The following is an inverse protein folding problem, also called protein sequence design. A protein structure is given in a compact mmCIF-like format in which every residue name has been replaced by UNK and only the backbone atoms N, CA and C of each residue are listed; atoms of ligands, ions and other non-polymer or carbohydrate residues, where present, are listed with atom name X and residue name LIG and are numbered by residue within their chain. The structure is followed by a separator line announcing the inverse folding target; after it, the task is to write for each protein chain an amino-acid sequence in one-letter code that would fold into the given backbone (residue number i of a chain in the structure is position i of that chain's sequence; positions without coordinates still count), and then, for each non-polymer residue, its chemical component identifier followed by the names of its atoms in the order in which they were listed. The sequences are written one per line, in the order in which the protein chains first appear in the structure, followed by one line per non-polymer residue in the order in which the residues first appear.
data_IF_539833002085
#
_entry.id   IF_539833002085
#
_cell.length_a   1.000
_cell.length_b   1.000
_cell.length_c   1.000
_cell.angle_alpha   90.00
_cell.angle_beta   90.00
_cell.angle_gamma   90.00
#
_symmetry.space_group_name_H-M   'P 1'
#
loop_
_entity.id
_entity.type
_entity.pdbx_description
1 polymer ?
#
# COMPACT_ATOMS: atom_id res chain seq x y z
N UNK A 1 74.44 -2.44 7.62
CA UNK A 1 73.28 -3.42 7.86
C UNK A 1 71.86 -1.87 7.82
N UNK A 2 70.68 -1.98 6.70
CA UNK A 2 69.79 -1.30 7.10
C UNK A 2 68.48 -2.51 7.45
N UNK A 3 68.29 -2.41 8.93
CA UNK A 3 66.94 -3.13 9.01
C UNK A 3 65.51 -2.09 8.81
N UNK A 4 64.78 -2.55 7.61
CA UNK A 4 63.17 -2.04 7.32
C UNK A 4 62.53 -2.51 8.39
N UNK A 5 61.53 -1.48 9.22
CA UNK A 5 60.64 -1.94 10.07
C UNK A 5 59.78 -1.72 9.33
N UNK A 6 58.74 -2.82 9.43
CA UNK A 6 58.05 -2.19 8.22
C UNK A 6 56.26 -2.07 9.39
N UNK A 7 56.33 -0.62 8.91
CA UNK A 7 55.30 -0.34 9.68
C UNK A 7 54.34 -0.51 9.01
N UNK A 8 53.27 -1.69 9.61
CA UNK A 8 51.84 -1.87 9.36
C UNK A 8 50.82 -0.82 9.69
N UNK A 9 50.76 -0.09 9.21
CA UNK A 9 49.89 1.15 9.44
C UNK A 9 48.37 0.53 9.72
N UNK A 10 47.28 -0.09 10.65
CA UNK A 10 46.54 -0.50 10.90
C UNK A 10 45.07 0.16 10.26
N UNK A 11 44.51 -0.05 9.21
CA UNK A 11 43.42 0.63 8.35
C UNK A 11 42.48 0.45 9.17
N UNK A 12 42.50 1.49 9.68
CA UNK A 12 41.00 1.90 11.07
C UNK A 12 40.21 2.71 10.21
N UNK A 13 40.63 3.55 9.05
CA UNK A 13 39.92 4.24 8.03
C UNK A 13 38.42 3.38 7.36
N UNK A 14 39.10 2.15 7.62
CA UNK A 14 38.04 1.11 6.13
C UNK A 14 36.57 0.74 6.96
N UNK A 15 36.61 0.50 8.14
CA UNK A 15 35.45 0.35 8.90
C UNK A 15 34.40 1.64 8.97
N UNK A 16 34.94 2.86 9.36
CA UNK A 16 34.58 4.08 9.45
C UNK A 16 33.60 4.25 7.86
N UNK A 17 34.25 4.08 6.90
CA UNK A 17 33.96 4.44 5.18
C UNK A 17 32.52 3.48 5.28
N UNK A 18 32.97 2.26 5.39
CA UNK A 18 31.87 0.79 5.59
C UNK A 18 30.68 1.61 6.39
N UNK A 19 30.84 1.76 7.63
CA UNK A 19 29.63 2.38 8.67
C UNK A 19 29.05 3.88 7.70
N UNK A 20 29.46 4.55 6.93
CA UNK A 20 28.99 5.76 6.31
C UNK A 20 28.16 5.20 4.58
N UNK A 21 29.31 4.06 4.07
CA UNK A 21 28.13 3.77 3.00
C UNK A 21 27.12 3.17 3.02
N UNK A 22 27.49 2.07 4.18
CA UNK A 22 25.79 1.43 4.56
C UNK A 22 24.89 2.46 5.26
N UNK A 23 25.50 3.61 6.32
CA UNK A 23 24.29 4.47 6.31
C UNK A 23 23.49 4.89 4.92
N UNK A 24 24.42 5.43 4.31
CA UNK A 24 23.98 5.87 3.00
C UNK A 24 22.82 5.28 2.00
N UNK A 25 23.42 4.03 2.25
CA UNK A 25 22.36 2.90 1.13
C UNK A 25 21.12 3.29 1.96
N UNK A 26 21.34 2.84 3.01
CA UNK A 26 20.35 2.12 4.23
C UNK A 26 18.86 3.79 4.35
N UNK A 27 19.54 5.00 4.10
CA UNK A 27 19.12 5.93 4.21
C UNK A 27 18.55 6.12 2.88
N UNK A 28 19.01 5.71 1.72
CA UNK A 28 18.61 5.45 0.13
C UNK A 28 17.39 4.72 0.27
N UNK A 29 17.44 3.18 0.36
CA UNK A 29 16.43 2.78 0.52
C UNK A 29 15.04 3.06 1.17
N UNK A 30 15.41 3.26 2.42
CA UNK A 30 14.21 4.53 3.84
C UNK A 30 13.60 5.47 2.52
N UNK A 31 14.07 6.22 1.59
CA UNK A 31 14.00 7.66 1.07
C UNK A 31 13.14 6.41 -0.08
N UNK A 32 13.69 5.98 -0.55
CA UNK A 32 12.90 5.09 -1.77
C UNK A 32 11.58 4.43 -1.47
N UNK A 33 11.68 4.07 -0.49
CA UNK A 33 10.44 3.54 0.34
C UNK A 33 9.24 4.21 0.75
N UNK A 34 9.48 5.15 1.12
CA UNK A 34 8.80 6.47 1.97
C UNK A 34 7.99 7.44 0.51
N UNK A 35 9.22 7.51 -0.82
CA UNK A 35 8.08 7.90 -1.66
C UNK A 35 7.82 6.63 -2.03
N UNK A 36 7.24 4.99 -2.20
CA UNK A 36 6.76 4.60 -2.72
C UNK A 36 5.25 4.44 -1.85
N UNK A 37 5.43 4.57 -0.68
CA UNK A 37 4.52 4.24 0.10
C UNK A 37 3.93 5.80 0.12
N UNK A 38 3.99 6.73 -0.11
CA UNK A 38 2.88 8.01 -0.16
C UNK A 38 2.50 8.48 -1.31
N UNK A 39 2.66 7.25 -2.37
CA UNK A 39 1.75 7.43 -3.49
C UNK A 39 0.63 6.42 -3.40
N UNK A 40 0.02 5.49 -2.83
CA UNK A 40 -0.69 5.10 -2.57
C UNK A 40 -0.83 4.32 -1.01
N UNK A 41 -0.88 5.45 0.22
CA UNK A 41 -0.56 4.72 1.72
C UNK A 41 -1.48 3.89 2.30
N UNK A 42 -2.94 3.61 1.44
CA UNK A 42 -3.90 2.91 1.64
C UNK A 42 -3.68 1.73 0.98
N UNK A 43 -3.72 1.52 -0.24
CA UNK A 43 -2.89 0.23 -1.04
C UNK A 43 -2.01 -0.13 -0.51
N UNK A 44 -0.73 0.73 0.60
CA UNK A 44 0.12 -0.48 1.47
C UNK A 44 -0.22 -0.66 2.15
N UNK A 45 -1.09 0.01 3.19
CA UNK A 45 -1.46 -0.63 4.34
C UNK A 45 -1.00 0.07 5.11
N UNK A 46 -0.45 1.64 4.86
CA UNK A 46 0.44 2.69 5.67
C UNK A 46 -0.34 3.99 5.60
N UNK A 47 -1.49 4.40 5.91
CA UNK A 47 -2.44 5.10 6.03
C UNK A 47 -1.54 5.83 7.57
N UNK A 48 -0.58 6.45 7.26
CA UNK A 48 -0.27 7.07 8.93
C UNK A 48 0.84 7.97 8.56
N UNK A 49 0.82 9.34 9.62
CA UNK A 49 1.71 10.46 9.34
C UNK A 49 3.07 10.27 9.34
N UNK A 50 3.97 10.68 8.62
CA UNK A 50 3.39 11.79 7.56
C UNK A 50 3.69 11.33 6.09
N UNK A 51 3.26 10.10 5.83
CA UNK A 51 2.92 9.79 4.29
C UNK A 51 1.58 9.69 3.88
N UNK A 52 0.96 9.93 4.52
CA UNK A 52 -1.03 9.93 4.95
C UNK A 52 -1.69 11.00 5.28
N UNK A 53 -1.94 11.99 4.26
CA UNK A 53 -3.19 12.96 4.65
C UNK A 53 -4.75 12.62 5.20
N UNK A 54 -5.53 13.72 5.75
CA UNK A 54 -6.56 13.23 6.20
C UNK A 54 -7.85 12.37 5.23
N UNK A 55 -7.79 12.95 3.97
CA UNK A 55 -8.43 12.39 2.78
C UNK A 55 -8.14 10.82 3.30
N UNK A 56 -6.63 10.24 3.09
CA UNK A 56 -6.13 9.25 3.07
C UNK A 56 -6.69 8.29 4.42
N UNK A 57 -6.66 8.70 5.49
CA UNK A 57 -7.32 8.17 6.55
C UNK A 57 -8.79 7.63 6.67
N UNK A 58 -9.81 8.79 5.90
CA UNK A 58 -10.88 8.37 5.84
C UNK A 58 -11.16 7.64 4.55
N UNK A 59 -9.98 7.64 3.43
CA UNK A 59 -10.16 6.44 2.55
C UNK A 59 -10.00 5.16 3.09
N UNK A 60 -8.97 5.07 3.89
CA UNK A 60 -8.62 3.76 4.63
C UNK A 60 -10.00 3.44 5.56
N UNK A 61 -10.49 4.30 6.13
CA UNK A 61 -11.92 3.94 6.87
C UNK A 61 -12.87 3.39 5.42
N UNK A 62 -12.89 4.14 4.73
CA UNK A 62 -14.12 3.63 3.94
C UNK A 62 -13.43 2.39 3.26
N UNK A 63 -12.41 1.81 3.03
CA UNK A 63 -11.84 0.52 2.71
C UNK A 63 -12.20 -0.47 3.75
N UNK A 64 -11.93 -0.34 5.08
CA UNK A 64 -12.30 -1.20 6.35
C UNK A 64 -13.47 -1.45 6.03
N UNK A 65 -14.36 -0.78 6.39
CA UNK A 65 -15.87 -1.02 5.78
C UNK A 65 -16.33 -1.64 5.18
N UNK A 66 -15.92 -1.07 3.79
CA UNK A 66 -16.05 -2.86 2.07
C UNK A 66 -15.29 -3.41 2.05
N UNK A 67 -14.25 -3.92 3.16
CA UNK A 67 -13.98 -4.86 3.32
C UNK A 67 -14.46 -5.42 4.29
N UNK A 68 -14.91 -5.01 5.41
CA UNK A 68 -15.76 -5.98 6.97
C UNK A 68 -17.17 -6.35 6.00
N UNK A 69 -17.91 -5.39 5.35
CA UNK A 69 -18.84 -5.37 4.46
C UNK A 69 -18.70 -6.97 3.32
N UNK A 70 -17.40 -6.85 2.56
CA UNK A 70 -17.46 -8.08 1.29
C UNK A 70 -17.22 -9.18 2.33
N UNK A 71 -16.34 -9.14 3.85
CA UNK A 71 -16.56 -10.14 4.63
C UNK A 71 -17.49 -11.03 5.17
N UNK A 72 -18.67 -10.05 5.61
CA UNK A 72 -19.54 -10.27 5.70
C UNK A 72 -20.26 -11.28 4.77
N UNK A 73 -20.37 -11.00 4.02
CA UNK A 73 -20.89 -11.56 2.62
C UNK A 73 -20.55 -13.38 2.25
N UNK A 74 -21.38 -14.28 2.38
CA UNK A 74 -20.86 -15.71 1.86
C UNK A 74 -20.95 -15.71 0.32
N UNK A 75 -21.63 -14.85 -0.49
CA UNK A 75 -21.36 -14.69 -2.30
C UNK A 75 -20.94 -13.61 -2.12
N UNK A 76 -20.16 -13.75 -3.45
CA UNK A 76 -18.86 -11.93 -3.62
C UNK A 76 -19.67 -11.74 -4.71
N UNK A 77 -20.71 -12.21 -5.39
CA UNK A 77 -21.86 -11.18 -6.54
C UNK A 77 -22.48 -10.51 -5.17
N UNK A 78 -22.41 -10.85 -4.37
CA UNK A 78 -23.78 -9.30 -3.27
C UNK A 78 -23.26 -8.51 -3.16
N UNK A 79 -21.86 -8.21 -2.68
CA UNK A 79 -20.39 -7.36 -2.60
C UNK A 79 -20.75 -5.88 -2.91
N UNK A 80 -21.16 -5.55 -4.54
CA UNK A 80 -21.53 -4.64 -5.19
C UNK A 80 -23.04 -3.90 -4.65
N UNK A 81 -23.66 -5.07 -4.34
CA UNK A 81 -24.95 -3.87 -3.91
C UNK A 81 -24.90 -3.77 -2.29
N UNK A 82 -24.24 -4.70 -1.78
CA UNK A 82 -23.94 -4.02 -0.28
C UNK A 82 -22.80 -2.70 0.23
N UNK A 83 -22.10 -2.80 -0.56
CA UNK A 83 -20.82 -1.84 -0.71
C UNK A 83 -21.35 -0.47 -0.74
N UNK A 84 -22.54 -0.11 -1.24
CA UNK A 84 -23.23 1.29 -1.73
C UNK A 84 -23.36 2.14 -0.43
N UNK A 85 -22.73 2.77 -0.05
CA UNK A 85 -23.04 3.41 1.34
C UNK A 85 -23.03 5.02 0.72
N UNK A 86 -23.12 5.99 1.53
CA UNK A 86 -23.16 7.59 1.63
C UNK A 86 -21.45 7.63 1.31
N UNK A 87 -21.43 8.45 0.47
CA UNK A 87 -20.23 8.88 -0.23
C UNK A 87 -19.34 7.64 -0.84
N UNK A 88 -20.04 6.43 -0.87
CA UNK A 88 -19.50 5.51 -1.97
C UNK A 88 -20.34 5.09 -2.97
N UNK A 89 -20.09 5.13 -4.01
CA UNK A 89 -20.46 4.77 -5.50
C UNK A 89 -19.84 3.37 -6.29
N UNK A 90 -20.73 2.66 -6.69
CA UNK A 90 -19.95 1.49 -7.34
C UNK A 90 -20.28 1.96 -8.71
N UNK A 91 -18.73 2.35 -9.57
CA UNK A 91 -19.56 3.25 -10.89
C UNK A 91 -19.63 1.78 -12.32
N UNK A 92 -18.61 0.65 -12.01
CA UNK A 92 -18.50 -0.63 -12.61
C UNK A 92 -18.59 -1.87 -11.67
N UNK A 93 -19.02 -2.71 -11.90
CA UNK A 93 -19.04 -4.12 -11.25
C UNK A 93 -18.80 -5.06 -12.10
N UNK A 94 -17.98 -6.11 -12.48
CA UNK A 94 -17.68 -7.30 -13.10
C UNK A 94 -17.75 -8.86 -12.55
N UNK A 95 -18.39 -9.76 -12.64
CA UNK A 95 -18.36 -10.83 -12.11
C UNK A 95 -17.50 -11.87 -12.67
N UNK A 96 -16.26 -12.18 -12.29
CA UNK A 96 -15.27 -13.20 -12.91
C UNK A 96 -15.46 -14.12 -13.00
N UNK A 97 -15.23 -15.06 -14.38
CA UNK A 97 -14.94 -16.51 -14.19
C UNK A 97 -13.76 -16.94 -13.49
N UNK A 98 -13.25 -17.80 -13.30
CA UNK A 98 -14.29 -19.09 -11.90
C UNK A 98 -14.90 -18.21 -11.23
N UNK A 99 -15.88 -18.44 -10.90
CA UNK A 99 -17.38 -18.40 -10.67
C UNK A 99 -17.44 -17.54 -8.96
N UNK A 100 -16.35 -17.30 -8.67
CA UNK A 100 -16.40 -16.51 -7.22
C UNK A 100 -15.10 -15.08 -7.13
N UNK A 101 -15.01 -14.63 -7.89
CA UNK A 101 -14.15 -13.37 -8.26
C UNK A 101 -14.87 -11.90 -8.50
N UNK A 102 -14.89 -11.11 -7.77
CA UNK A 102 -15.98 -9.80 -8.32
C UNK A 102 -14.88 -8.73 -8.46
N UNK A 103 -14.87 -7.73 -9.21
CA UNK A 103 -14.07 -6.75 -9.95
C UNK A 103 -14.93 -6.04 -9.85
N UNK A 104 -14.86 -4.80 -9.19
CA UNK A 104 -15.39 -3.35 -8.37
C UNK A 104 -14.56 -2.43 -8.39
N UNK A 105 -15.20 -0.98 -9.55
CA UNK A 105 -14.35 0.23 -9.40
C UNK A 105 -15.64 1.22 -8.69
N UNK A 106 -14.90 1.70 -7.48
CA UNK A 106 -16.01 2.38 -6.68
C UNK A 106 -15.26 3.42 -6.90
N UNK A 107 -16.48 4.50 -6.56
CA UNK A 107 -16.11 6.08 -6.64
C UNK A 107 -16.34 6.69 -4.92
N UNK A 108 -15.10 7.22 -4.46
CA UNK A 108 -15.56 7.57 -2.97
C UNK A 108 -14.90 8.96 -2.99
N UNK A 109 -15.95 9.56 -2.33
CA UNK A 109 -16.36 11.06 -2.35
C UNK A 109 -15.23 11.60 -0.90
N UNK A 110 -14.53 11.98 -0.97
CA UNK A 110 -13.15 12.36 0.03
C UNK A 110 -13.36 13.84 0.04
N UNK A 111 -12.80 14.37 1.35
CA UNK A 111 -12.63 15.83 1.81
C UNK A 111 -12.06 16.82 0.33
N UNK A 112 -10.81 15.77 0.16
CA UNK A 112 -10.01 16.62 -0.86
C UNK A 112 -10.44 16.61 -2.61
N UNK A 113 -11.79 15.47 -2.91
CA UNK A 113 -12.25 15.26 -4.02
C UNK A 113 -12.40 13.70 -4.39
N UNK A 114 -12.90 13.67 -5.46
CA UNK A 114 -13.36 12.07 -5.38
C UNK A 114 -12.53 11.24 -5.79
N UNK A 115 -12.23 10.20 -5.61
CA UNK A 115 -10.90 9.11 -5.88
C UNK A 115 -11.58 7.88 -6.15
N UNK A 116 -11.11 7.42 -7.13
CA UNK A 116 -11.65 6.40 -7.90
C UNK A 116 -10.76 4.75 -7.16
N UNK A 117 -11.37 3.39 -6.82
CA UNK A 117 -10.25 2.12 -6.79
C UNK A 117 -11.13 0.92 -7.67
N UNK A 118 -10.37 0.64 -7.77
CA UNK A 118 -10.47 -0.68 -8.69
C UNK A 118 -10.12 -1.88 -7.04
N UNK A 119 -11.42 -2.38 -6.85
CA UNK A 119 -11.21 -3.47 -5.74
C UNK A 119 -11.99 -4.78 -6.64
N UNK A 120 -10.71 -5.72 -6.01
CA UNK A 120 -11.17 -7.21 -6.49
C UNK A 120 -11.16 -8.15 -4.89
N UNK A 121 -12.67 -8.88 -5.28
CA UNK A 121 -12.86 -9.96 -4.13
C UNK A 121 -12.90 -11.13 -4.66
N UNK A 122 -12.01 -11.78 -3.79
CA UNK A 122 -11.45 -13.29 -4.19
C UNK A 122 -12.38 -14.33 -3.26
N UNK A 123 -13.34 -15.25 -3.70
CA UNK A 123 -13.89 -15.96 -2.36
C UNK A 123 -13.94 -17.30 -2.61
N UNK A 124 -12.39 -17.95 -2.79
CA UNK A 124 -12.70 -19.20 -2.68
C UNK A 124 -12.36 -19.67 -1.09
N UNK A 125 -11.37 -19.17 -0.38
CA UNK A 125 -10.52 -19.65 1.18
C UNK A 125 -10.98 -18.27 2.41
N UNK A 126 -12.06 -17.28 1.65
CA UNK A 126 -11.47 -16.07 2.74
C UNK A 126 -11.74 -14.70 2.00
N UNK A 127 -12.50 -13.43 1.94
CA UNK A 127 -12.42 -12.50 1.27
C UNK A 127 -11.12 -12.13 0.91
N UNK A 128 -10.47 -12.03 0.10
CA UNK A 128 -9.20 -11.17 -0.34
C UNK A 128 -9.52 -9.81 -1.13
N UNK A 129 -9.08 -8.65 -0.60
CA UNK A 129 -9.57 -7.63 -1.26
C UNK A 129 -8.11 -7.21 -1.56
N UNK A 130 -8.26 -6.91 -3.13
CA UNK A 130 -7.26 -6.33 -3.42
C UNK A 130 -7.73 -4.73 -4.27
N UNK A 131 -7.04 -4.26 -3.73
CA UNK A 131 -7.63 -2.59 -4.00
C UNK A 131 -6.44 -1.40 -4.89
N UNK A 132 -6.85 -0.75 -5.74
CA UNK A 132 -5.57 -0.20 -6.60
C UNK A 132 -6.29 0.91 -6.89
N UNK A 133 -4.96 2.68 -7.05
CA UNK A 133 -6.24 3.65 -7.28
C UNK A 133 -6.37 3.48 -8.61
N UNK A 134 -7.35 4.17 -9.46
CA UNK A 134 -7.31 4.10 -10.57
C UNK A 134 -7.93 5.61 -11.10
N UNK A 135 -7.82 6.12 -12.15
CA UNK A 135 -8.31 7.37 -12.69
C UNK A 135 -10.36 7.29 -12.90
N UNK A 136 -10.57 8.29 -12.26
CA UNK A 136 -12.08 8.46 -12.46
C UNK A 136 -12.11 9.17 -14.00
#
# INVERSE_FOLDING_TARGET
MQRRALVVRRAEGSRWRCRMVVGAVVLALVGVASRVIATDPVGYGFAFWPFANHADLVEHQVMDTVSEVARSRVAPQQVPAAVVADGVEVVRAHVGDPANSVWMTLRIELPDGDRCREVVVLGEHGVEINSRRVSC
#
